data_IF_617879788856
#
_entry.id   IF_617879788856
#
_cell.length_a   1.000
_cell.length_b   1.000
_cell.length_c   1.000
_cell.angle_alpha   90.00
_cell.angle_beta   90.00
_cell.angle_gamma   90.00
#
_symmetry.space_group_name_H-M   'P 1'
#
loop_
_entity.id
_entity.type
_entity.pdbx_description
1 polymer ?
#
# COMPACT_ATOMS: atom_id res chain seq x y z
N UNK A 1 28.72 -12.42 19.48
CA UNK A 1 27.26 -12.04 19.05
C UNK A 1 26.67 -12.87 17.95
N UNK A 2 26.17 -14.58 18.12
CA UNK A 2 25.56 -15.23 16.67
C UNK A 2 24.14 -14.57 16.99
N UNK A 3 24.20 -14.87 15.38
CA UNK A 3 22.42 -14.79 15.13
C UNK A 3 22.05 -15.18 15.85
N UNK A 4 20.62 -14.89 16.03
CA UNK A 4 19.28 -16.34 16.67
C UNK A 4 18.74 -17.24 15.65
N UNK A 5 19.45 -18.22 16.59
CA UNK A 5 19.11 -19.83 15.69
C UNK A 5 17.42 -19.68 15.70
N UNK A 6 17.07 -20.70 14.94
CA UNK A 6 15.71 -21.35 14.87
C UNK A 6 14.77 -21.89 16.31
N UNK A 7 15.70 -22.58 16.87
CA UNK A 7 16.02 -23.04 18.09
C UNK A 7 15.67 -22.24 19.47
N UNK A 8 16.15 -20.55 19.06
CA UNK A 8 15.80 -19.45 20.10
C UNK A 8 13.96 -18.51 19.89
N UNK A 9 13.93 -19.03 18.65
CA UNK A 9 13.13 -17.84 17.60
C UNK A 9 12.19 -18.44 17.84
N UNK A 10 11.57 -19.83 17.83
CA UNK A 10 10.35 -20.71 18.38
C UNK A 10 10.05 -20.65 19.81
N UNK A 11 10.44 -20.75 20.84
CA UNK A 11 10.04 -20.60 21.95
C UNK A 11 10.04 -19.21 22.75
N UNK A 12 10.42 -18.32 21.80
CA UNK A 12 9.63 -16.52 21.78
C UNK A 12 8.59 -16.52 21.04
N UNK A 13 8.21 -17.48 20.15
CA UNK A 13 6.18 -17.45 19.40
C UNK A 13 5.67 -17.39 21.25
N UNK A 14 6.15 -18.55 21.55
CA UNK A 14 5.09 -19.86 22.75
C UNK A 14 5.12 -18.17 23.78
N UNK A 15 5.82 -17.36 24.36
CA UNK A 15 6.13 -16.40 25.74
C UNK A 15 5.38 -15.18 25.17
N UNK A 16 5.32 -14.96 23.59
CA UNK A 16 4.46 -13.76 23.48
C UNK A 16 3.34 -13.88 23.26
N UNK A 17 2.82 -15.16 22.71
CA UNK A 17 1.51 -15.89 22.92
C UNK A 17 0.76 -15.39 24.01
N UNK A 18 1.71 -16.03 24.48
CA UNK A 18 1.40 -16.19 26.40
C UNK A 18 0.89 -14.95 27.09
N UNK A 19 2.04 -13.97 26.89
CA UNK A 19 1.63 -12.65 26.96
C UNK A 19 0.29 -11.76 26.54
N UNK A 20 -0.09 -12.19 25.54
CA UNK A 20 -1.43 -11.92 25.10
C UNK A 20 -1.30 -10.51 24.12
N UNK A 21 -0.14 -10.18 24.22
CA UNK A 21 0.27 -9.08 23.74
C UNK A 21 0.31 -9.11 21.86
N UNK A 22 0.95 -10.31 21.31
CA UNK A 22 0.87 -11.21 19.93
C UNK A 22 -0.36 -10.72 18.99
N UNK A 23 -1.53 -11.15 19.23
CA UNK A 23 -2.77 -10.84 18.44
C UNK A 23 -2.88 -9.01 18.40
N UNK A 24 -2.65 -8.68 19.81
CA UNK A 24 -3.00 -7.54 19.94
C UNK A 24 -2.18 -6.25 18.85
N UNK A 25 -0.94 -6.84 19.16
CA UNK A 25 0.13 -5.95 17.84
C UNK A 25 -0.31 -6.45 16.48
N UNK A 26 -0.60 -7.44 16.52
CA UNK A 26 -1.37 -8.17 14.58
C UNK A 26 -2.65 -7.08 14.26
N UNK A 27 -3.72 -7.40 15.17
CA UNK A 27 -4.52 -6.34 15.13
C UNK A 27 -4.93 -4.86 14.87
N UNK A 28 -3.74 -4.51 15.87
CA UNK A 28 -3.27 -2.67 15.43
C UNK A 28 -2.82 -2.71 14.29
N UNK A 29 -1.99 -3.50 13.92
CA UNK A 29 -1.06 -3.01 12.73
C UNK A 29 -1.76 -3.25 11.47
N UNK A 30 -2.71 -4.63 11.91
CA UNK A 30 -3.69 -4.47 10.50
C UNK A 30 -4.98 -3.70 10.11
N UNK A 31 -5.28 -3.02 11.11
CA UNK A 31 -6.55 -2.01 11.20
C UNK A 31 -6.15 -0.94 10.90
N UNK A 32 -4.64 -0.01 11.10
CA UNK A 32 -4.01 0.69 10.62
C UNK A 32 -3.65 0.60 9.03
N UNK A 33 -2.96 -0.33 8.30
CA UNK A 33 -2.90 -0.79 7.07
C UNK A 33 -4.40 -1.05 6.56
N UNK A 34 -5.56 -2.21 6.70
CA UNK A 34 -6.49 -1.96 6.21
C UNK A 34 -7.07 -0.07 6.40
N UNK A 35 -7.19 0.62 7.07
CA UNK A 35 -7.97 1.98 7.09
C UNK A 35 -7.13 2.73 6.38
N UNK A 36 -5.48 2.73 6.72
CA UNK A 36 -4.79 3.99 4.88
C UNK A 36 -5.06 3.57 4.17
N UNK A 37 -4.53 2.23 4.02
CA UNK A 37 -4.47 1.78 2.48
C UNK A 37 -6.29 1.36 1.46
N UNK A 38 -6.88 1.53 2.39
CA UNK A 38 -8.73 1.89 1.82
C UNK A 38 -8.36 3.22 1.95
N UNK A 39 -8.33 3.84 2.53
CA UNK A 39 -8.06 5.74 2.31
C UNK A 39 -7.59 5.85 0.92
N UNK A 40 -6.31 5.27 1.16
CA UNK A 40 -5.38 5.38 -0.29
C UNK A 40 -5.94 5.41 -1.65
N UNK A 41 -6.43 3.64 -1.39
CA UNK A 41 -7.27 3.68 -2.57
C UNK A 41 -8.74 4.08 -2.89
N UNK A 42 -8.92 4.70 -2.21
CA UNK A 42 -10.79 5.11 -2.79
C UNK A 42 -10.30 6.47 -3.27
N UNK A 43 -9.18 7.51 -2.74
CA UNK A 43 -8.98 8.91 -3.14
C UNK A 43 -7.89 8.63 -4.29
N UNK A 44 -6.82 7.60 -4.51
CA UNK A 44 -5.92 7.58 -5.71
C UNK A 44 -6.92 7.39 -6.82
N UNK A 45 -8.16 6.95 -6.90
CA UNK A 45 -8.83 6.45 -8.16
C UNK A 45 -9.64 7.91 -8.97
N UNK A 46 -10.04 8.33 -8.05
CA UNK A 46 -10.69 9.65 -9.16
C UNK A 46 -9.08 10.42 -9.81
N UNK A 47 -8.02 10.86 -8.47
CA UNK A 47 -7.29 11.68 -8.56
C UNK A 47 -6.34 10.79 -9.99
N UNK A 48 -6.43 9.99 -9.98
CA UNK A 48 -4.96 9.40 -11.18
C UNK A 48 -6.32 9.48 -12.46
N UNK A 49 -7.62 9.00 -12.40
CA UNK A 49 -9.00 9.71 -13.39
C UNK A 49 -8.83 11.20 -13.99
N UNK A 50 -8.67 12.11 -13.21
CA UNK A 50 -8.95 13.56 -13.23
C UNK A 50 -7.02 13.27 -13.68
N UNK A 51 -6.13 13.39 -13.32
CA UNK A 51 -4.60 13.92 -13.93
C UNK A 51 -4.76 13.32 -15.26
N UNK A 52 -4.93 12.37 -15.82
CA UNK A 52 -5.34 11.27 -16.95
C UNK A 52 -6.25 12.37 -17.97
N UNK A 53 -7.73 12.31 -17.53
CA UNK A 53 -8.46 13.28 -18.82
C UNK A 53 -8.13 14.52 -18.43
N UNK A 54 -7.73 15.75 -17.43
CA UNK A 54 -7.60 16.68 -17.74
C UNK A 54 -5.99 17.38 -17.43
N UNK A 55 -5.28 17.88 -18.25
CA UNK A 55 -3.85 18.36 -18.43
C UNK A 55 -3.15 19.49 -17.49
N UNK A 56 -4.46 20.22 -17.43
CA UNK A 56 -3.92 21.18 -16.36
C UNK A 56 -4.16 20.44 -15.16
N UNK A 57 -4.64 20.01 -14.00
CA UNK A 57 -5.11 18.79 -13.36
C UNK A 57 -3.55 17.83 -13.17
N UNK A 58 -2.45 17.62 -14.18
CA UNK A 58 -2.08 16.72 -13.73
C UNK A 58 -0.55 17.86 -13.66
N UNK A 59 -0.48 18.47 -14.47
CA UNK A 59 0.61 19.82 -14.50
C UNK A 59 0.75 20.23 -12.99
N UNK A 60 -0.51 20.28 -12.52
CA UNK A 60 -0.52 20.85 -11.09
C UNK A 60 -0.40 19.66 -10.18
N UNK A 61 -0.78 18.38 -10.04
CA UNK A 61 -1.07 17.14 -8.94
C UNK A 61 0.30 16.44 -9.11
N UNK A 62 0.88 16.39 -10.78
CA UNK A 62 2.20 15.34 -10.53
C UNK A 62 3.37 15.39 -10.12
N UNK A 63 3.59 16.93 -10.12
CA UNK A 63 4.75 17.78 -9.31
C UNK A 63 4.73 17.57 -7.93
N UNK A 64 3.69 17.65 -7.35
CA UNK A 64 3.09 17.47 -6.02
C UNK A 64 3.60 16.25 -5.17
N UNK A 65 2.91 14.89 -5.96
CA UNK A 65 3.16 13.77 -5.40
C UNK A 65 4.40 13.28 -6.05
N UNK A 66 5.57 13.68 -7.34
CA UNK A 66 6.59 13.19 -7.04
C UNK A 66 7.50 14.29 -6.13
N UNK A 67 7.55 15.15 -5.73
CA UNK A 67 8.26 16.01 -4.56
C UNK A 67 8.06 15.35 -3.50
N UNK A 68 6.75 14.97 -2.91
CA UNK A 68 6.63 14.07 -1.62
C UNK A 68 6.89 12.59 -1.57
N UNK A 69 6.68 12.29 -2.55
CA UNK A 69 6.95 10.28 -2.69
C UNK A 69 8.65 10.32 -2.40
N UNK A 70 9.28 11.74 -3.08
CA UNK A 70 10.47 11.47 -2.66
C UNK A 70 11.43 11.45 -1.42
N UNK A 71 10.50 12.34 -0.51
CA UNK A 71 10.52 12.52 1.38
C UNK A 71 10.47 11.51 1.78
N UNK A 72 11.37 10.63 2.58
CA UNK A 72 11.26 9.24 2.83
C UNK A 72 10.02 9.34 4.59
N UNK A 73 9.24 8.26 4.48
CA UNK A 73 8.16 8.29 5.16
C UNK A 73 8.81 8.62 6.77
N UNK A 74 9.73 8.14 7.29
CA UNK A 74 10.21 8.09 8.80
C UNK A 74 10.68 9.36 8.96
N UNK A 75 10.89 10.71 7.60
CA UNK A 75 11.05 12.11 8.28
C UNK A 75 10.00 12.44 8.52
N UNK A 76 8.94 12.43 7.72
CA UNK A 76 7.22 13.20 8.47
C UNK A 76 6.71 12.04 9.62
N UNK A 77 7.13 10.91 9.76
CA UNK A 77 5.97 10.39 11.13
C UNK A 77 6.44 11.18 12.47
N UNK A 78 7.34 11.71 12.76
CA UNK A 78 7.21 12.43 14.05
C UNK A 78 6.31 13.95 13.95
N UNK A 79 6.71 14.64 12.55
CA UNK A 79 5.58 15.54 12.66
C UNK A 79 4.27 15.49 12.84
N UNK A 80 3.44 14.12 12.25
CA UNK A 80 1.81 13.70 12.28
C UNK A 80 1.91 13.45 13.74
N UNK A 81 2.82 13.03 14.91
CA UNK A 81 2.51 12.25 15.75
C UNK A 81 2.63 14.07 16.41
N UNK A 82 3.53 14.50 16.69
CA UNK A 82 3.13 16.35 17.22
C UNK A 82 2.24 16.61 16.95
N UNK A 83 1.30 16.35 15.52
CA UNK A 83 0.15 16.97 15.45
C UNK A 83 -1.33 16.25 15.71
N UNK A 84 -1.20 14.71 15.46
CA UNK A 84 -2.47 14.46 15.76
C UNK A 84 -2.54 13.50 16.97
N UNK A 85 -1.51 13.74 17.83
CA UNK A 85 -0.93 12.63 19.10
C UNK A 85 -1.00 11.94 18.96
N UNK A 86 -0.03 10.88 20.06
CA UNK A 86 0.48 9.57 20.10
C UNK A 86 -0.86 8.25 20.08
N UNK A 87 -0.54 7.27 19.20
CA UNK A 87 -1.91 6.52 18.80
C UNK A 87 -1.54 5.90 17.65
N UNK A 88 -3.02 5.37 16.85
CA UNK A 88 -3.06 4.66 15.86
C UNK A 88 -3.60 5.96 14.31
N UNK A 89 -3.80 6.63 14.68
CA UNK A 89 -4.16 8.07 13.44
C UNK A 89 -3.10 8.93 12.97
N UNK A 90 -1.82 8.71 13.39
CA UNK A 90 -0.86 9.24 12.44
C UNK A 90 -0.46 8.53 11.69
N UNK A 91 -0.08 6.89 12.32
CA UNK A 91 -0.19 5.91 11.42
C UNK A 91 -0.61 5.48 10.38
N UNK A 92 -2.11 5.54 10.49
CA UNK A 92 -2.80 5.56 9.55
C UNK A 92 -3.25 6.81 8.41
N UNK A 93 -3.03 7.94 8.43
CA UNK A 93 -2.66 9.05 7.77
C UNK A 93 -1.24 8.93 6.88
N UNK A 94 -0.39 8.41 7.85
CA UNK A 94 1.06 8.22 7.25
C UNK A 94 0.95 7.41 6.02
N UNK A 95 0.51 6.06 5.97
CA UNK A 95 0.13 5.12 5.10
C UNK A 95 -1.30 5.35 4.33
N UNK A 96 -2.05 6.04 4.36
CA UNK A 96 -2.89 6.83 3.49
C UNK A 96 -2.09 7.87 2.58
N UNK A 97 -1.38 8.79 2.98
CA UNK A 97 -0.44 9.73 2.15
C UNK A 97 0.53 8.74 1.33
N UNK A 98 1.36 7.78 1.79
CA UNK A 98 2.27 7.51 1.28
C UNK A 98 1.59 6.02 -0.17
N UNK A 99 0.45 5.16 0.24
CA UNK A 99 0.02 4.48 -0.35
C UNK A 99 -1.32 5.45 -1.64
N UNK A 100 -1.75 6.72 -1.39
CA UNK A 100 -2.18 7.31 -2.26
C UNK A 100 -1.38 7.67 -3.39
N UNK A 101 0.15 8.75 -3.13
CA UNK A 101 0.98 8.94 -4.05
C UNK A 101 1.32 7.49 -4.72
N UNK A 102 1.28 6.90 -4.25
CA UNK A 102 2.44 5.26 -5.02
C UNK A 102 0.86 4.68 -5.82
N UNK A 103 -0.12 4.54 -5.54
CA UNK A 103 -1.48 4.11 -6.23
C UNK A 103 -1.84 5.30 -7.70
N UNK A 104 -1.77 6.33 -6.84
CA UNK A 104 -2.21 7.87 -8.13
C UNK A 104 -1.44 7.95 -9.35
N UNK A 105 -0.27 7.49 -9.08
CA UNK A 105 1.10 7.96 -10.09
C UNK A 105 0.51 6.39 -10.89
N UNK A 106 0.93 5.71 -10.57
CA UNK A 106 0.76 3.75 -10.84
C UNK A 106 -0.41 3.95 -11.94
N UNK A 107 -1.84 4.39 -11.48
CA UNK A 107 -3.15 4.00 -12.21
C UNK A 107 -2.88 5.35 -13.36
N UNK A 108 -2.40 7.03 -12.92
CA UNK A 108 -2.38 7.62 -14.36
C UNK A 108 -1.92 7.15 -15.20
N UNK A 109 -0.34 6.89 -15.10
CA UNK A 109 0.58 6.36 -15.91
C UNK A 109 0.08 4.66 -16.84
N UNK A 110 -0.74 4.04 -16.05
CA UNK A 110 -1.92 2.76 -16.72
C UNK A 110 -2.36 3.33 -17.57
N UNK A 111 -3.34 4.24 -16.96
CA UNK A 111 -3.99 5.01 -18.05
C UNK A 111 -3.75 5.86 -19.67
N UNK A 112 -2.26 6.39 -19.18
CA UNK A 112 -1.79 7.19 -20.38
C UNK A 112 -1.38 6.12 -21.14
N UNK A 113 -0.47 4.80 -21.06
CA UNK A 113 -0.24 3.99 -21.81
C UNK A 113 -1.36 2.84 -22.35
N UNK A 114 -2.57 2.93 -22.24
CA UNK A 114 -3.80 2.48 -23.00
C UNK A 114 -3.91 3.20 -24.41
N UNK A 115 -3.77 1.69 -25.42
CA UNK A 115 -3.65 2.56 -27.06
C UNK A 115 -4.49 3.75 -27.30
N UNK A 116 -4.08 4.58 -28.01
CA UNK A 116 -4.97 5.43 -28.18
C UNK A 116 -5.45 5.20 -29.64
N UNK A 117 -4.94 4.13 -30.40
CA UNK A 117 -5.36 3.55 -31.52
C UNK A 117 -7.36 2.56 -31.03
N UNK A 118 -7.03 2.69 -29.80
CA UNK A 118 -9.07 2.08 -29.59
C UNK A 118 -9.61 2.94 -29.67
N UNK A 119 -9.26 4.09 -28.83
CA UNK A 119 -9.88 5.45 -28.81
C UNK A 119 -10.03 6.04 -29.95
N UNK A 120 -9.47 6.52 -30.70
CA UNK A 120 -9.60 6.70 -32.04
C UNK A 120 -10.84 5.46 -32.68
N UNK A 121 -10.42 4.48 -33.26
CA UNK A 121 -11.38 3.57 -32.82
C UNK A 121 -12.56 3.42 -32.45
N UNK A 122 -13.10 3.56 -31.72
CA UNK A 122 -14.32 4.14 -31.18
C UNK A 122 -15.04 5.21 -31.53
N UNK A 123 -14.01 6.59 -31.89
CA UNK A 123 -14.85 7.90 -32.37
C UNK A 123 -15.23 7.49 -33.51
N UNK A 124 -14.08 6.76 -34.52
CA UNK A 124 -14.71 6.62 -35.84
C UNK A 124 -16.38 5.67 -35.86
N UNK A 125 -16.80 5.26 -34.84
CA UNK A 125 -18.25 4.08 -34.92
C UNK A 125 -18.81 5.24 -34.34
N UNK A 126 -18.32 6.51 -33.79
CA UNK A 126 -19.48 7.57 -33.24
C UNK A 126 -19.43 6.96 -31.14
N UNK A 127 -19.00 6.71 -31.36
CA UNK A 127 -18.43 6.78 -29.47
C UNK A 127 -18.58 7.83 -28.99
N UNK A 128 -19.57 8.58 -28.31
CA UNK A 128 -19.27 9.58 -27.31
C UNK A 128 -18.15 9.37 -26.00
N UNK A 129 -17.66 10.59 -25.80
CA UNK A 129 -16.72 10.27 -24.61
C UNK A 129 -17.05 10.16 -23.14
N UNK A 130 -18.34 9.76 -23.11
CA UNK A 130 -18.46 8.85 -21.61
C UNK A 130 -18.83 7.22 -22.10
N UNK A 131 -18.67 7.22 -23.62
CA UNK A 131 -18.68 5.58 -23.79
C UNK A 131 -17.49 5.15 -23.94
N UNK A 132 -16.58 6.18 -24.38
CA UNK A 132 -14.92 5.56 -24.35
C UNK A 132 -14.75 5.48 -22.99
N UNK A 133 -15.07 6.61 -22.32
CA UNK A 133 -14.63 6.93 -20.55
C UNK A 133 -14.99 5.14 -20.19
N UNK A 134 -16.08 5.22 -19.79
CA UNK A 134 -17.08 3.71 -19.33
C UNK A 134 -17.03 2.24 -19.98
N UNK A 135 -16.53 2.27 -21.29
CA UNK A 135 -16.44 0.66 -22.22
C UNK A 135 -15.43 0.81 -22.63
N UNK A 136 -14.21 1.90 -22.66
CA UNK A 136 -12.98 1.25 -22.85
C UNK A 136 -11.64 1.77 -22.08
N UNK A 137 -11.93 3.04 -21.30
CA UNK A 137 -10.85 3.44 -20.18
C UNK A 137 -11.19 2.86 -19.12
N UNK A 138 -12.22 2.92 -18.78
CA UNK A 138 -12.35 2.21 -17.36
C UNK A 138 -11.82 0.02 -17.21
N UNK A 139 -12.43 -0.34 -17.91
CA UNK A 139 -12.02 -1.89 -18.57
C UNK A 139 -10.73 -1.87 -18.22
N UNK A 140 -9.85 -1.28 -19.41
CA UNK A 140 -8.73 -1.23 -19.60
C UNK A 140 -7.75 -0.99 -18.87
N UNK A 141 -8.23 0.06 -17.80
CA UNK A 141 -7.57 0.48 -16.59
C UNK A 141 -7.61 -0.89 -15.36
N UNK A 142 -8.49 -1.44 -16.00
CA UNK A 142 -8.10 -2.62 -14.39
C UNK A 142 -6.70 -3.38 -14.12
N UNK A 143 -5.82 -3.63 -15.11
CA UNK A 143 -4.39 -4.44 -14.58
C UNK A 143 -3.84 -3.38 -14.04
N UNK A 144 -3.79 -1.83 -14.51
CA UNK A 144 -2.81 -1.17 -14.00
C UNK A 144 -3.70 -0.33 -12.34
N UNK A 145 -4.45 -0.81 -12.34
CA UNK A 145 -5.16 -0.65 -10.81
C UNK A 145 -5.18 -1.83 -10.04
N UNK A 146 -4.78 -3.44 -10.42
CA UNK A 146 -4.20 -4.20 -9.96
C UNK A 146 -2.79 -3.84 -9.97
N UNK A 147 -1.92 -3.67 -10.37
CA UNK A 147 -0.80 -3.07 -10.22
C UNK A 147 -0.06 -2.19 -9.11
N UNK A 148 -1.28 -1.25 -9.31
CA UNK A 148 -1.10 0.06 -8.10
C UNK A 148 -1.48 -0.86 -6.63
N UNK A 149 -2.47 -1.27 -6.47
CA UNK A 149 -2.68 -2.10 -5.54
C UNK A 149 -2.06 -2.80 -4.77
N UNK A 150 -1.06 -3.80 -5.73
CA UNK A 150 -0.04 -4.52 -5.31
C UNK A 150 1.41 -3.55 -4.59
N UNK A 151 1.92 -2.75 -5.14
CA UNK A 151 2.36 -1.61 -5.07
C UNK A 151 2.55 -1.04 -3.69
N UNK A 152 0.64 -0.24 -3.95
CA UNK A 152 0.99 0.29 -2.97
C UNK A 152 0.06 -1.08 -0.95
N UNK A 153 0.28 -1.64 -1.51
CA UNK A 153 0.28 -2.90 -0.44
C UNK A 153 2.14 -2.44 0.25
N UNK A 154 2.71 -2.98 -0.38
CA UNK A 154 4.18 -2.84 0.08
C UNK A 154 4.42 -1.30 0.30
N UNK A 155 4.13 -0.52 0.14
CA UNK A 155 4.24 0.99 0.35
C UNK A 155 3.34 0.64 1.73
N UNK A 156 2.42 0.71 2.08
CA UNK A 156 1.68 -0.06 3.12
C UNK A 156 2.13 -0.35 4.36
N UNK A 157 2.94 -1.45 3.69
CA UNK A 157 3.60 -2.60 5.12
C UNK A 157 5.10 -1.46 5.08
N UNK A 158 6.09 -1.50 4.51
CA UNK A 158 7.13 0.04 4.62
C UNK A 158 6.79 0.75 5.47
N UNK A 159 5.70 1.72 5.02
CA UNK A 159 5.27 2.87 6.05
C UNK A 159 4.65 2.54 7.37
N UNK A 160 3.91 1.47 7.12
CA UNK A 160 3.45 0.80 8.65
C UNK A 160 5.04 0.78 10.02
N UNK A 161 5.63 0.29 9.55
CA UNK A 161 6.79 0.28 10.35
C UNK A 161 7.36 1.29 10.82
N UNK A 162 7.73 2.34 10.13
CA UNK A 162 7.84 3.90 10.30
C UNK A 162 6.84 4.61 10.91
N UNK A 163 5.86 4.84 10.71
CA UNK A 163 4.67 4.92 11.49
C UNK A 163 4.70 4.48 12.98
N UNK A 164 4.71 3.24 13.38
CA UNK A 164 4.18 2.65 14.63
C UNK A 164 5.86 2.40 15.09
N UNK A 165 6.49 2.73 14.55
CA UNK A 165 7.99 3.00 15.45
C UNK A 165 7.98 4.29 15.75
N UNK A 166 7.37 5.42 15.69
CA UNK A 166 7.74 6.72 15.93
C UNK A 166 6.91 7.04 17.14
N UNK A 167 5.13 7.01 17.07
CA UNK A 167 4.23 7.05 17.77
C UNK A 167 2.80 6.15 18.58
N UNK A 168 3.14 4.64 17.97
CA UNK A 168 2.21 3.85 18.37
C UNK A 168 2.25 3.24 19.68
N UNK A 169 1.16 2.69 20.30
CA UNK A 169 0.89 1.86 21.81
C UNK A 169 0.78 1.09 21.53
N UNK A 170 0.54 0.45 20.60
CA UNK A 170 0.41 -1.12 19.66
C UNK A 170 0.59 -1.30 18.24
N UNK A 171 1.34 -2.67 18.20
CA UNK A 171 1.55 -3.10 16.57
C UNK A 171 3.05 -3.87 16.08
N UNK A 172 3.29 -3.91 15.05
CA UNK A 172 4.22 -5.07 15.09
C UNK A 172 5.58 -4.17 14.91
N UNK A 173 5.22 -2.79 14.68
CA UNK A 173 6.69 -2.06 14.01
C UNK A 173 6.89 -1.42 15.64
N UNK A 174 6.15 -0.94 16.19
CA UNK A 174 6.43 -0.53 18.07
C UNK A 174 7.09 -1.63 18.44
N UNK A 175 6.55 -2.85 18.60
CA UNK A 175 7.20 -4.51 19.16
C UNK A 175 8.24 -4.27 18.72
N UNK A 176 8.74 -4.41 17.30
CA UNK A 176 10.28 -4.39 16.77
C UNK A 176 11.19 -3.33 17.43
N UNK A 177 10.84 -1.70 17.13
CA UNK A 177 11.37 -0.56 17.81
C UNK A 177 11.53 -1.13 19.38
N UNK A 178 10.79 -1.47 20.28
CA UNK A 178 11.00 -1.73 21.58
C UNK A 178 12.13 -2.70 22.23
N UNK A 179 11.44 -4.02 21.27
CA UNK A 179 12.80 -5.12 21.08
C UNK A 179 14.53 -4.69 20.56
N UNK A 180 14.15 -3.90 19.52
CA UNK A 180 15.69 -3.21 19.56
C UNK A 180 16.21 -2.80 20.28
N UNK A 181 15.70 -2.21 21.05
CA UNK A 181 15.79 -0.87 21.93
C UNK A 181 16.40 -1.61 23.12
N UNK A 182 15.30 -2.95 23.25
CA UNK A 182 16.14 -4.02 24.38
C UNK A 182 17.11 -5.04 24.05
N UNK A 183 17.70 -4.32 22.72
CA UNK A 183 18.85 -5.95 22.05
C UNK A 183 18.47 -7.38 22.29
N UNK A 184 16.90 -7.72 22.24
CA UNK A 184 15.99 -8.95 21.96
C UNK A 184 16.12 -9.33 20.84
N UNK A 185 17.16 -9.65 19.93
CA UNK A 185 17.18 -10.14 18.27
C UNK A 185 16.10 -11.53 17.99
N UNK A 186 16.47 -12.45 19.10
CA UNK A 186 15.86 -13.40 18.83
C UNK A 186 14.07 -12.88 18.54
N UNK A 187 12.82 -12.76 19.46
CA UNK A 187 12.00 -11.88 19.39
C UNK A 187 11.50 -10.89 18.49
N UNK A 188 12.81 -10.07 17.88
CA UNK A 188 12.48 -8.95 16.70
C UNK A 188 12.48 -9.86 15.57
N UNK A 189 13.37 -10.54 15.15
CA UNK A 189 13.33 -11.31 14.41
C UNK A 189 12.14 -12.37 14.03
N UNK A 190 11.32 -12.71 14.63
CA UNK A 190 10.40 -12.98 14.49
C UNK A 190 9.31 -12.72 14.13
N UNK A 191 9.44 -11.09 14.78
CA UNK A 191 8.27 -9.88 14.30
C UNK A 191 8.78 -9.89 12.78
N UNK A 192 9.79 -9.33 12.58
CA UNK A 192 10.28 -9.28 11.34
C UNK A 192 9.65 -9.98 10.43
N UNK A 193 9.72 -11.54 10.26
CA UNK A 193 9.23 -12.99 9.59
C UNK A 193 7.58 -12.54 9.26
N UNK A 194 7.62 -12.72 10.74
CA UNK A 194 5.81 -12.37 10.94
C UNK A 194 4.94 -11.51 9.52
N UNK A 195 5.62 -10.37 9.92
CA UNK A 195 5.37 -8.98 8.78
C UNK A 195 6.05 -9.74 7.34
N UNK A 196 6.79 -10.37 7.22
CA UNK A 196 6.66 -10.84 5.76
C UNK A 196 5.74 -11.95 5.48
N UNK A 197 5.04 -12.28 5.95
CA UNK A 197 4.37 -13.79 6.04
C UNK A 197 2.95 -13.06 5.61
N UNK A 198 2.89 -11.81 6.50
CA UNK A 198 1.56 -11.36 6.30
C UNK A 198 1.91 -10.40 5.08
N UNK A 199 2.77 -9.95 4.01
CA UNK A 199 3.12 -9.10 3.20
C UNK A 199 2.60 -10.26 2.03
N UNK A 200 3.18 -11.94 1.85
CA UNK A 200 3.22 -12.60 1.33
C UNK A 200 1.67 -12.63 0.94
N UNK A 201 0.93 -12.99 2.32
CA UNK A 201 -0.58 -13.80 2.59
C UNK A 201 -1.43 -12.10 1.50
N UNK A 202 -1.05 -10.89 1.74
CA UNK A 202 -1.98 -9.99 1.45
C UNK A 202 -1.25 -10.00 -0.24
N UNK A 203 -0.33 -10.32 -0.96
CA UNK A 203 -0.20 -9.90 -1.85
C UNK A 203 -0.64 -11.29 -2.71
N UNK A 204 -0.66 -12.92 -2.35
CA UNK A 204 -1.71 -13.85 -2.92
C UNK A 204 -2.84 -13.57 -2.85
N UNK A 205 -3.46 -12.64 -2.26
CA UNK A 205 -5.44 -12.38 -2.28
C UNK A 205 -5.29 -11.56 -3.15
N UNK A 206 -4.50 -10.33 -3.51
CA UNK A 206 -4.40 -9.83 -5.07
C UNK A 206 -4.57 -10.47 -5.95
N UNK A 207 -3.09 -11.55 -6.03
CA UNK A 207 -2.98 -12.33 -7.29
C UNK A 207 -4.39 -13.26 -7.27
N UNK A 208 -4.77 -13.90 -6.56
CA UNK A 208 -6.53 -14.18 -6.42
C UNK A 208 -7.30 -13.47 -6.97
N UNK A 209 -7.54 -12.23 -6.44
CA UNK A 209 -8.41 -11.18 -7.44
C UNK A 209 -8.14 -11.23 -8.57
N UNK A 210 -6.99 -10.49 -9.05
CA UNK A 210 -6.89 -10.45 -10.51
C UNK A 210 -6.78 -11.58 -11.29
N UNK A 211 -6.37 -12.73 -10.99
CA UNK A 211 -6.91 -13.73 -11.47
C UNK A 211 -8.60 -14.21 -12.04
N UNK A 212 -9.75 -13.65 -11.32
CA UNK A 212 -10.92 -13.38 -11.69
C UNK A 212 -11.23 -12.17 -12.18
N UNK A 213 -10.52 -11.20 -12.10
CA UNK A 213 -11.00 -10.20 -13.01
C UNK A 213 -10.55 -9.54 -14.22
N UNK A 214 -9.47 -10.40 -14.51
CA UNK A 214 -8.81 -10.00 -15.96
C UNK A 214 -8.56 -11.37 -16.56
N UNK A 215 -9.55 -12.51 -16.51
CA UNK A 215 -9.90 -13.22 -16.73
C UNK A 215 -9.73 -13.33 -18.28
N UNK A 216 -10.10 -12.48 -18.68
CA UNK A 216 -10.52 -11.96 -20.49
C UNK A 216 -8.45 -11.67 -20.87
N UNK A 217 -7.57 -11.11 -20.53
CA UNK A 217 -6.13 -10.91 -20.47
C UNK A 217 -5.69 -12.00 -21.09
N UNK A 218 -5.73 -13.43 -20.43
CA UNK A 218 -4.75 -14.53 -20.54
C UNK A 218 -5.15 -15.13 -22.10
N UNK A 219 -5.93 -14.85 -22.57
CA UNK A 219 -5.92 -15.33 -23.99
C UNK A 219 -4.62 -14.79 -25.04
N UNK A 220 -4.52 -13.78 -24.98
CA UNK A 220 -3.40 -13.32 -25.83
C UNK A 220 -2.10 -14.10 -25.99
N UNK A 221 -1.43 -14.83 -24.85
CA UNK A 221 -0.30 -15.36 -24.41
C UNK A 221 -0.45 -16.55 -24.54
N UNK A 222 -0.61 -17.20 -25.26
CA UNK A 222 -0.90 -18.76 -26.14
C UNK A 222 -0.39 -18.89 -26.70
#
# INVERSE_FOLDING_TARGET
RSFPFADKVVPSVKTMIDRGAFFKDIASSMSCVGAGFGLGFITSLPVAFLMAWYTPVQKIIEPWINFIRNIPALAYAPLLVITFGVGQKPAIILIWICTFMTMSITIYQGIRNIDVTLIKAARVLGANDFQIFTKIICPATVPFIITAVRLGLGAALTTLLAAESTGAQAGIGMRIRSLSNSFESAPMLMYIILLGIIGLILVKVVDIIERKLTRWQETINQ
#
